data_IF_084055581557
#
_entry.id   IF_084055581557
#
_cell.length_a   1.000
_cell.length_b   1.000
_cell.length_c   1.000
_cell.angle_alpha   90.00
_cell.angle_beta   90.00
_cell.angle_gamma   90.00
#
_symmetry.space_group_name_H-M   'P 1'
#
loop_
_entity.id
_entity.type
_entity.pdbx_description
1 polymer ?
#
# COMPACT_ATOMS: atom_id res chain seq x y z
N UNK A 1 -26.12 46.41 -7.40
CA UNK A 1 -24.69 45.83 -7.25
C UNK A 1 -24.93 45.45 -6.13
N UNK A 2 -25.57 45.18 -5.29
CA UNK A 2 -25.90 44.77 -3.63
C UNK A 2 -26.28 44.08 -3.11
N UNK A 3 -26.28 42.83 -3.17
CA UNK A 3 -26.15 41.30 -2.58
C UNK A 3 -26.11 40.17 -3.87
N UNK A 4 -26.31 40.15 -5.24
CA UNK A 4 -25.69 39.35 -6.01
C UNK A 4 -24.27 39.03 -5.63
N UNK A 5 -23.74 40.07 -6.26
CA UNK A 5 -22.56 40.31 -6.15
C UNK A 5 -21.54 39.35 -4.95
N UNK A 6 -22.27 39.61 -3.01
CA UNK A 6 -21.80 39.10 -2.77
C UNK A 6 -22.12 37.89 -2.61
N UNK A 7 -23.27 37.24 -2.97
CA UNK A 7 -23.86 36.02 -2.79
C UNK A 7 -22.91 34.55 -3.47
N UNK A 8 -22.57 35.22 -4.87
CA UNK A 8 -21.19 35.03 -5.86
C UNK A 8 -20.06 34.98 -5.20
N UNK A 9 -19.57 35.83 -4.40
CA UNK A 9 -18.05 36.16 -3.71
C UNK A 9 -18.10 34.87 -2.91
N UNK A 10 -19.37 34.47 -2.02
CA UNK A 10 -19.04 33.57 -0.99
C UNK A 10 -19.28 32.32 -1.92
N UNK A 11 -20.13 32.23 -2.93
CA UNK A 11 -20.11 30.97 -3.45
C UNK A 11 -18.66 30.74 -4.26
N UNK A 12 -17.74 31.33 -5.12
CA UNK A 12 -16.46 31.10 -5.01
C UNK A 12 -15.44 31.23 -4.07
N UNK A 13 -15.97 31.61 -2.73
CA UNK A 13 -14.74 31.35 -1.58
C UNK A 13 -14.86 29.77 -1.11
N UNK A 14 -16.10 29.80 -0.96
CA UNK A 14 -16.73 28.11 -0.41
C UNK A 14 -16.39 27.25 -1.46
N UNK A 15 -16.42 27.55 -2.56
CA UNK A 15 -16.04 26.51 -3.43
C UNK A 15 -14.40 26.71 -3.81
N UNK A 16 -13.48 27.79 -3.27
CA UNK A 16 -12.42 27.62 -3.11
C UNK A 16 -11.71 26.73 -2.11
N UNK A 17 -12.20 27.09 -1.06
CA UNK A 17 -12.25 26.18 0.25
C UNK A 17 -12.02 24.85 0.21
N UNK A 18 -13.18 24.54 -0.57
CA UNK A 18 -13.92 22.96 -0.40
C UNK A 18 -12.59 22.13 -1.69
N UNK A 19 -12.28 23.07 -2.74
CA UNK A 19 -11.30 22.43 -3.58
C UNK A 19 -9.81 22.64 -2.94
N UNK A 20 -9.92 23.05 -2.03
CA UNK A 20 -8.47 23.07 -1.50
C UNK A 20 -8.58 22.24 0.17
N UNK A 21 -9.53 22.09 0.65
CA UNK A 21 -9.94 21.05 1.17
C UNK A 21 -9.58 19.05 0.94
N UNK A 22 -9.95 19.41 -0.09
CA UNK A 22 -9.56 17.99 -1.26
C UNK A 22 -8.29 18.10 -1.85
N UNK A 23 -7.68 18.93 -1.93
CA UNK A 23 -6.51 18.85 -2.43
C UNK A 23 -5.63 18.08 -1.64
N UNK A 24 -5.40 17.04 -2.40
CA UNK A 24 -4.18 15.63 -1.57
C UNK A 24 -5.33 14.74 -1.42
N UNK A 25 -6.44 14.55 -0.85
CA UNK A 25 -7.28 14.00 -0.78
C UNK A 25 -7.56 12.72 -1.94
N UNK A 26 -7.52 11.03 -1.53
CA UNK A 26 -7.66 10.75 -2.55
C UNK A 26 -9.16 10.45 -3.08
N UNK A 27 -9.68 11.28 -4.47
CA UNK A 27 -11.02 11.17 -5.16
C UNK A 27 -12.01 10.44 -5.08
N UNK A 28 -11.02 8.92 -4.85
CA UNK A 28 -11.64 7.60 -4.89
C UNK A 28 -11.23 6.82 -3.79
N UNK A 29 -12.80 6.53 -2.96
CA UNK A 29 -12.60 5.90 -1.57
C UNK A 29 -12.62 4.70 -1.92
N UNK A 30 -12.61 4.18 -2.70
CA UNK A 30 -12.59 2.81 -3.38
C UNK A 30 -11.41 2.15 -3.93
N UNK A 31 -10.24 3.39 -3.79
CA UNK A 31 -9.17 3.46 -4.59
C UNK A 31 -7.88 3.16 -3.44
N UNK A 32 -8.26 3.71 -2.14
CA UNK A 32 -7.77 3.11 -0.98
C UNK A 32 -8.25 1.97 -0.18
N UNK A 33 -9.03 1.23 0.08
CA UNK A 33 -9.40 0.42 0.35
C UNK A 33 -8.60 -0.96 -0.64
N UNK A 34 -8.83 -0.50 -2.02
CA UNK A 34 -7.92 -1.76 -3.07
C UNK A 34 -6.76 -1.92 -2.91
N UNK A 35 -6.10 -0.69 -3.02
CA UNK A 35 -4.65 0.12 -2.36
C UNK A 35 -4.33 -0.78 -0.79
N UNK A 36 -4.89 -0.55 0.30
CA UNK A 36 -4.71 -1.33 1.09
C UNK A 36 -4.50 -2.90 1.12
N UNK A 37 -5.93 -3.63 0.19
CA UNK A 37 -5.89 -4.94 -0.06
C UNK A 37 -4.37 -5.23 -0.68
N UNK A 38 -4.43 -4.76 -1.67
CA UNK A 38 -3.30 -4.67 -3.03
C UNK A 38 -1.95 -5.24 -2.06
N UNK A 39 -1.94 -4.12 -0.94
CA UNK A 39 -0.70 -3.69 0.10
C UNK A 39 -0.23 -4.58 0.78
N UNK A 40 -1.68 -5.13 1.18
CA UNK A 40 -1.68 -6.41 2.22
C UNK A 40 -1.29 -8.24 1.55
N UNK A 41 -1.79 -8.02 0.01
CA UNK A 41 -1.50 -9.06 -0.46
C UNK A 41 0.27 -8.78 -0.97
N UNK A 42 1.04 -8.04 -1.31
CA UNK A 42 2.49 -7.98 -2.15
C UNK A 42 2.95 -8.47 -0.62
N UNK A 43 2.78 -8.47 0.89
CA UNK A 43 3.16 -8.32 1.82
C UNK A 43 3.19 -9.98 2.19
N UNK A 44 1.94 -10.66 1.67
CA UNK A 44 1.62 -12.40 2.24
C UNK A 44 2.76 -12.70 1.06
N UNK A 45 2.57 -12.38 0.02
CA UNK A 45 3.52 -13.03 -1.33
C UNK A 45 5.21 -13.20 -0.62
N UNK A 46 5.55 -11.80 -0.38
CA UNK A 46 6.97 -11.36 0.32
C UNK A 46 7.24 -12.55 1.09
N UNK A 47 6.48 -12.79 2.63
CA UNK A 47 6.71 -13.26 3.67
C UNK A 47 6.74 -14.96 2.69
N UNK A 48 5.56 -15.16 2.05
CA UNK A 48 5.90 -17.08 1.55
C UNK A 48 7.03 -17.53 0.74
N UNK A 49 7.55 -16.18 -0.43
CA UNK A 49 8.59 -16.28 -0.85
C UNK A 49 9.95 -16.13 0.35
N UNK A 50 10.10 -15.32 0.77
CA UNK A 50 11.29 -15.66 2.19
C UNK A 50 11.10 -17.07 2.62
N UNK A 51 10.13 -17.30 3.38
CA UNK A 51 10.01 -18.91 4.01
C UNK A 51 10.37 -20.27 2.98
N UNK A 52 10.16 -19.97 2.49
CA UNK A 52 10.34 -21.31 0.87
C UNK A 52 11.74 -20.97 0.74
N UNK A 53 12.31 -19.56 0.55
CA UNK A 53 13.85 -19.45 0.24
C UNK A 53 14.22 -20.18 1.59
N UNK A 54 14.08 -19.79 2.87
CA UNK A 54 14.68 -20.21 4.33
C UNK A 54 14.69 -21.81 3.87
N UNK A 55 13.56 -22.10 3.88
CA UNK A 55 13.28 -23.83 4.07
C UNK A 55 14.30 -24.82 2.81
N UNK A 56 14.05 -24.13 1.21
CA UNK A 56 15.17 -24.34 0.28
C UNK A 56 16.60 -24.45 1.08
N UNK A 57 17.06 -23.38 1.97
CA UNK A 57 18.11 -23.20 1.95
C UNK A 57 18.73 -23.64 3.32
N UNK A 58 17.85 -24.01 4.31
CA UNK A 58 17.65 -24.95 5.38
C UNK A 58 17.94 -26.72 4.79
N UNK A 59 16.81 -27.01 3.92
CA UNK A 59 17.06 -28.37 3.65
C UNK A 59 18.81 -28.75 2.84
N UNK A 60 19.00 -27.46 2.17
CA UNK A 60 20.14 -27.73 1.36
C UNK A 60 21.84 -27.85 2.28
N UNK A 61 21.54 -26.90 3.58
CA UNK A 61 22.33 -27.25 4.78
C UNK A 61 22.14 -28.23 5.08
N UNK A 62 21.03 -29.13 5.56
CA UNK A 62 20.70 -30.33 6.09
C UNK A 62 21.16 -31.57 5.28
N UNK A 63 21.18 -31.43 3.63
CA UNK A 63 21.93 -32.44 3.18
C UNK A 63 23.19 -32.32 3.10
N UNK A 64 23.61 -31.49 2.62
CA UNK A 64 25.56 -30.64 3.01
C UNK A 64 25.53 -31.21 4.16
N UNK A 65 25.09 -31.36 5.60
CA UNK A 65 25.56 -32.05 6.80
C UNK A 65 25.36 -33.52 6.61
N UNK A 66 24.40 -33.66 5.97
CA UNK A 66 24.16 -35.47 6.22
C UNK A 66 25.39 -35.82 5.17
N UNK A 67 25.63 -34.97 3.79
CA UNK A 67 26.50 -35.67 3.01
C UNK A 67 27.87 -35.47 3.68
N UNK A 68 28.70 -34.47 4.71
CA UNK A 68 29.68 -34.49 5.06
C UNK A 68 29.65 -35.58 6.60
N UNK A 69 28.49 -35.80 6.99
CA UNK A 69 28.08 -37.13 8.49
C UNK A 69 28.73 -38.77 7.41
N UNK A 70 28.26 -38.53 6.69
CA UNK A 70 28.64 -39.28 5.49
C UNK A 70 29.98 -40.32 5.24
N UNK A 71 31.02 -39.17 5.26
CA UNK A 71 31.90 -38.95 4.38
C UNK A 71 33.11 -39.29 5.57
N UNK A 72 32.74 -38.89 6.82
CA UNK A 72 33.20 -39.63 7.95
C UNK A 72 33.25 -40.76 8.82
#
# INVERSE_FOLDING_TARGET
>A
MTRGDERERARLRNLKKQKEQNKGKCKDPTSVKKRQESDAEIMRQKQAAALERKEVEAKAAAAAAMAAKAKK
#
